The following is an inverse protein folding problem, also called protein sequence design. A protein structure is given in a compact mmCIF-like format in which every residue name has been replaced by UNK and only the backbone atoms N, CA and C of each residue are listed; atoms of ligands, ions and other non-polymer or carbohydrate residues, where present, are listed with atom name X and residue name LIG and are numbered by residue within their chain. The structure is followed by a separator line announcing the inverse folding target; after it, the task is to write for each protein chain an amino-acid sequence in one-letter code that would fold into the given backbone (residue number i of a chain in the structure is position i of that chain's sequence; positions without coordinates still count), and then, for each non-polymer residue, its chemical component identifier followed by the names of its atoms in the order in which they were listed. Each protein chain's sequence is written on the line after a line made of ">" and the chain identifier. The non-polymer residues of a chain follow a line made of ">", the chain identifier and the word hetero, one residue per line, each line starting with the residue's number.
data_IF_264960132123
#
_entry.id   IF_264960132123
#
_cell.length_a   1.000
_cell.length_b   1.000
_cell.length_c   1.000
_cell.angle_alpha   90.00
_cell.angle_beta   90.00
_cell.angle_gamma   90.00
#
_symmetry.space_group_name_H-M   'P 1'
#
loop_
_entity.id
_entity.type
_entity.pdbx_description
1 polymer ?
#
# COMPACT_ATOMS: atom_id res chain seq x y z
N UNK A 1 67.78 2.09 21.57
CA UNK A 1 66.81 1.56 20.51
C UNK A 1 65.58 1.18 21.82
N UNK A 2 65.41 0.58 23.10
CA UNK A 2 64.35 0.43 23.30
C UNK A 2 63.32 1.41 23.98
N UNK A 3 63.62 2.46 24.22
CA UNK A 3 62.60 3.65 24.11
C UNK A 3 61.83 3.72 23.52
N UNK A 4 62.18 3.72 21.85
CA UNK A 4 61.35 4.40 20.90
C UNK A 4 59.99 2.89 20.91
N UNK A 5 60.45 1.79 21.10
CA UNK A 5 59.54 0.79 20.94
C UNK A 5 58.47 0.46 22.08
N UNK A 6 58.66 1.65 23.37
CA UNK A 6 57.61 1.52 24.57
C UNK A 6 57.03 2.33 23.89
N UNK A 7 57.32 3.51 23.70
CA UNK A 7 56.47 5.05 23.13
C UNK A 7 55.32 4.78 22.18
N UNK A 8 56.08 3.66 20.69
CA UNK A 8 55.25 3.28 19.99
C UNK A 8 53.78 1.93 20.37
N UNK A 9 54.04 1.23 21.17
CA UNK A 9 53.71 0.67 21.78
C UNK A 9 52.10 1.39 22.40
N UNK A 10 52.74 2.28 23.57
CA UNK A 10 51.51 3.16 24.30
C UNK A 10 50.77 4.18 23.03
N UNK A 11 51.07 4.89 22.04
CA UNK A 11 50.42 4.89 20.74
C UNK A 11 49.19 4.32 19.92
N UNK A 12 49.78 2.95 19.77
CA UNK A 12 48.67 1.78 19.40
C UNK A 12 47.82 2.09 20.30
N UNK A 13 48.07 1.78 21.74
CA UNK A 13 47.02 1.39 22.39
C UNK A 13 46.42 2.31 23.30
N UNK A 14 46.44 3.41 22.54
CA UNK A 14 45.40 5.18 22.50
C UNK A 14 44.61 4.76 21.59
N UNK A 15 45.19 4.23 20.77
CA UNK A 15 44.37 4.73 19.60
C UNK A 15 42.54 3.17 19.27
N UNK A 16 43.15 2.34 20.38
CA UNK A 16 42.10 1.56 20.44
C UNK A 16 40.75 1.35 21.03
N UNK A 17 41.26 2.61 21.94
CA UNK A 17 40.39 3.19 23.11
C UNK A 17 39.22 3.78 22.64
N UNK A 18 39.02 4.43 21.33
CA UNK A 18 37.93 6.06 20.77
C UNK A 18 36.93 5.57 19.96
N UNK A 19 36.54 4.06 19.92
CA UNK A 19 35.72 3.42 19.11
C UNK A 19 34.58 2.98 20.40
N UNK A 20 33.70 3.56 21.32
CA UNK A 20 32.83 3.27 22.48
C UNK A 20 32.14 4.32 21.62
N UNK A 21 30.98 3.15 20.55
CA UNK A 21 29.99 3.67 20.26
C UNK A 21 28.77 3.80 21.83
N UNK A 22 28.61 5.04 21.81
CA UNK A 22 27.71 5.30 22.82
C UNK A 22 26.26 4.61 21.95
N UNK A 23 26.00 3.51 22.34
CA UNK A 23 25.02 3.74 22.20
C UNK A 23 23.56 4.15 23.11
N UNK A 24 23.33 5.23 22.47
CA UNK A 24 22.27 5.40 22.81
C UNK A 24 21.18 4.73 23.47
N UNK A 25 21.23 3.53 24.25
CA UNK A 25 20.20 2.89 24.92
C UNK A 25 19.16 3.93 25.57
N UNK A 26 18.60 4.77 24.43
CA UNK A 26 17.21 5.59 24.97
C UNK A 26 16.34 4.84 24.95
N UNK A 27 15.96 4.11 25.90
CA UNK A 27 15.15 3.40 26.34
C UNK A 27 13.78 3.86 26.81
N UNK A 28 13.40 3.73 25.14
CA UNK A 28 11.52 3.74 24.80
C UNK A 28 10.85 2.80 25.76
N UNK A 29 10.32 3.72 26.57
CA UNK A 29 9.14 2.63 27.49
C UNK A 29 7.92 2.89 26.26
N UNK A 30 7.63 1.58 25.70
CA UNK A 30 6.24 1.35 25.07
C UNK A 30 5.14 1.15 26.71
N UNK A 31 4.51 2.10 26.12
CA UNK A 31 2.85 1.89 27.49
C UNK A 31 1.76 1.26 27.06
N UNK A 32 1.12 0.19 27.24
CA UNK A 32 -0.36 -0.27 26.99
C UNK A 32 -1.69 0.49 28.06
N UNK A 33 -2.44 1.18 26.74
CA UNK A 33 -3.09 1.67 27.56
C UNK A 33 -4.56 1.41 26.79
N UNK A 34 -5.99 1.92 27.33
CA UNK A 34 -7.07 1.11 26.99
C UNK A 34 -7.76 2.52 27.05
N UNK A 35 -8.66 2.56 25.66
CA UNK A 35 -9.14 3.83 25.26
C UNK A 35 -11.13 3.82 25.90
N UNK A 36 -12.03 4.94 25.56
CA UNK A 36 -13.21 4.73 26.07
C UNK A 36 -14.07 4.04 25.52
N UNK A 37 -13.62 2.92 24.42
CA UNK A 37 -14.74 2.16 23.64
C UNK A 37 -13.88 0.61 24.19
N UNK A 38 -12.99 0.92 25.02
CA UNK A 38 -12.48 -0.75 25.15
C UNK A 38 -10.98 -1.17 24.20
N UNK A 39 -10.55 -0.32 23.18
CA UNK A 39 -9.94 -0.85 22.62
C UNK A 39 -8.47 -0.28 22.90
N UNK A 40 -7.38 -1.36 23.02
CA UNK A 40 -6.36 -1.54 23.48
C UNK A 40 -5.18 -0.68 22.61
N UNK A 41 -4.54 0.45 23.02
CA UNK A 41 -3.61 0.89 22.36
C UNK A 41 -1.79 1.23 22.83
N UNK A 42 -0.91 0.96 22.21
CA UNK A 42 0.54 1.38 22.83
C UNK A 42 0.90 2.52 22.07
N UNK A 43 2.04 3.66 23.27
CA UNK A 43 2.39 4.68 22.95
C UNK A 43 3.40 4.83 23.71
N UNK A 44 4.69 5.72 22.97
CA UNK A 44 5.73 5.49 23.51
C UNK A 44 6.00 6.62 24.22
N UNK A 45 6.80 6.39 25.66
CA UNK A 45 7.06 7.83 26.57
C UNK A 45 7.97 8.86 26.02
N UNK A 46 7.52 10.40 25.86
CA UNK A 46 8.13 11.55 25.63
C UNK A 46 7.86 11.82 24.02
N UNK A 47 7.03 10.86 22.94
CA UNK A 47 6.62 10.78 21.39
C UNK A 47 5.71 12.40 22.07
N UNK A 48 6.43 13.43 21.11
CA UNK A 48 6.30 14.84 20.83
C UNK A 48 5.17 14.53 20.04
N UNK A 49 4.63 13.51 19.22
CA UNK A 49 3.74 13.70 17.81
C UNK A 49 2.51 12.74 19.16
N UNK A 50 2.35 12.49 19.87
CA UNK A 50 0.94 11.64 20.97
C UNK A 50 0.83 10.69 20.21
N UNK A 51 1.53 9.64 18.96
CA UNK A 51 0.82 8.72 18.29
C UNK A 51 0.60 7.02 18.81
N UNK A 52 -0.35 6.91 18.48
CA UNK A 52 -1.25 5.73 19.19
C UNK A 52 -1.16 4.30 18.16
N UNK A 53 -0.61 3.43 18.33
CA UNK A 53 -0.67 2.18 17.88
C UNK A 53 -1.76 0.98 18.37
N UNK A 54 -2.55 1.08 17.34
CA UNK A 54 -3.68 0.29 17.80
C UNK A 54 -3.21 -1.21 17.11
N UNK A 55 -3.63 -2.74 17.01
CA UNK A 55 -3.51 -3.85 16.50
C UNK A 55 -4.81 -3.87 16.66
N UNK A 56 -5.29 -4.35 15.92
CA UNK A 56 -6.98 -5.25 15.69
C UNK A 56 -6.55 -6.79 15.54
N UNK A 57 -7.85 -7.48 15.92
CA UNK A 57 -7.77 -8.89 15.48
C UNK A 57 -7.01 -9.44 14.09
N UNK A 58 -7.74 -9.07 13.22
CA UNK A 58 -6.80 -9.35 11.86
C UNK A 58 -5.52 -9.33 11.55
N UNK A 59 -4.73 -8.48 12.59
CA UNK A 59 -3.34 -7.95 12.12
C UNK A 59 -3.13 -6.68 11.58
N UNK A 60 -4.22 -5.59 11.44
CA UNK A 60 -4.07 -4.50 10.70
C UNK A 60 -3.59 -3.42 11.86
N UNK A 61 -2.55 -3.00 11.66
CA UNK A 61 -2.05 -2.04 12.19
C UNK A 61 -2.51 -0.47 12.26
N UNK A 62 -3.27 0.39 13.20
CA UNK A 62 -3.44 1.62 12.89
C UNK A 62 -2.89 2.70 13.58
N UNK A 63 -2.20 3.43 12.84
CA UNK A 63 -1.79 4.32 13.37
C UNK A 63 -2.12 5.94 13.90
N UNK A 64 -2.50 6.48 14.69
CA UNK A 64 -3.05 7.92 14.70
C UNK A 64 -2.61 8.86 15.86
N UNK A 65 -1.58 9.90 14.86
CA UNK A 65 -1.14 10.96 15.18
C UNK A 65 -2.35 11.81 15.16
N UNK A 66 -1.94 13.02 15.69
CA UNK A 66 -3.08 14.30 16.30
C UNK A 66 -2.05 15.20 15.82
N UNK A 67 -2.57 15.72 14.71
CA UNK A 67 -2.30 17.38 13.96
C UNK A 67 -3.40 17.97 14.25
N UNK A 68 -3.48 19.60 14.84
CA UNK A 68 -4.63 20.50 14.81
C UNK A 68 -4.44 21.85 14.09
N UNK A 69 -3.52 21.81 13.29
CA UNK A 69 -3.18 22.91 12.52
C UNK A 69 -4.01 22.77 10.98
N UNK A 70 -4.85 21.86 11.04
CA UNK A 70 -5.41 22.00 9.53
C UNK A 70 -7.25 21.07 10.13
N UNK A 71 -7.87 21.30 9.57
CA UNK A 71 -9.60 20.20 9.50
C UNK A 71 -9.21 19.06 8.71
N UNK A 72 -8.32 18.60 8.36
CA UNK A 72 -7.92 17.92 7.35
C UNK A 72 -7.40 16.63 8.10
N UNK A 73 -7.34 15.24 7.53
CA UNK A 73 -6.90 13.99 7.84
C UNK A 73 -6.07 13.65 6.68
N UNK A 74 -4.44 13.54 6.61
CA UNK A 74 -3.88 12.78 6.07
C UNK A 74 -3.79 11.43 6.41
N UNK A 75 -4.21 10.61 5.16
CA UNK A 75 -4.19 9.41 5.28
C UNK A 75 -3.12 8.06 4.33
N UNK A 76 -2.78 7.26 5.06
CA UNK A 76 -1.82 6.74 4.18
C UNK A 76 -1.97 4.82 4.80
N UNK A 77 -2.19 4.00 3.75
CA UNK A 77 -2.85 2.69 3.92
C UNK A 77 -1.36 2.47 3.18
N UNK A 78 -0.49 1.79 4.22
CA UNK A 78 0.63 0.90 3.75
C UNK A 78 0.19 -0.66 3.45
N UNK A 79 1.02 -1.31 2.65
CA UNK A 79 0.89 -2.84 2.43
C UNK A 79 2.49 -3.30 2.44
N UNK A 80 2.24 -4.06 3.00
CA UNK A 80 3.89 -4.80 3.22
C UNK A 80 4.15 -5.71 2.11
N UNK A 81 4.27 -5.07 0.64
CA UNK A 81 4.36 -5.32 -0.09
C UNK A 81 5.29 -4.79 -1.18
N UNK A 82 6.18 -5.21 -2.02
CA UNK A 82 7.07 -4.26 -3.19
C UNK A 82 7.29 -4.95 -3.88
N UNK A 83 8.44 -4.67 -4.65
CA UNK A 83 8.89 -5.42 -6.15
C UNK A 83 10.39 -6.17 -5.49
N UNK A 84 10.31 -6.02 -4.13
CA UNK A 84 11.19 -7.26 -3.92
C UNK A 84 10.68 -8.59 -3.32
N UNK A 85 8.73 -8.18 -3.40
CA UNK A 85 8.54 -9.30 -3.04
C UNK A 85 7.37 -10.28 -4.27
N UNK A 86 8.78 -9.34 -5.95
CA UNK A 86 7.72 -9.96 -6.74
C UNK A 86 8.20 -11.62 -7.35
N UNK A 87 7.31 -12.28 -8.12
CA UNK A 87 8.39 -13.50 -8.32
C UNK A 87 9.27 -13.34 -9.87
N UNK A 88 10.04 -13.95 -9.47
CA UNK A 88 11.31 -13.95 -10.28
C UNK A 88 10.73 -13.77 -11.82
N UNK A 89 10.20 -15.06 -12.18
CA UNK A 89 9.33 -15.06 -13.44
C UNK A 89 8.06 -14.09 -14.07
N UNK A 90 7.89 -13.21 -12.84
CA UNK A 90 6.98 -11.73 -12.95
C UNK A 90 7.13 -10.58 -12.20
N UNK A 91 8.20 -10.42 -12.67
CA UNK A 91 8.67 -8.67 -11.89
C UNK A 91 8.05 -7.38 -12.55
N UNK A 92 7.50 -6.54 -11.42
CA UNK A 92 6.97 -5.44 -11.35
C UNK A 92 5.06 -6.05 -11.00
N UNK A 93 5.06 -6.60 -10.82
CA UNK A 93 3.39 -7.29 -10.14
C UNK A 93 2.62 -6.70 -8.90
N UNK A 94 3.81 -6.13 -7.74
CA UNK A 94 3.32 -5.24 -6.90
C UNK A 94 3.22 -3.78 -7.23
N UNK A 95 4.04 -3.20 -8.44
CA UNK A 95 3.73 -2.01 -8.92
C UNK A 95 1.82 -2.18 -10.13
N UNK A 96 1.99 -3.42 -10.65
CA UNK A 96 0.45 -3.79 -11.38
C UNK A 96 -0.71 -3.60 -10.40
N UNK A 97 -0.18 -4.28 -9.46
CA UNK A 97 -1.38 -4.40 -8.38
C UNK A 97 -1.85 -3.00 -7.90
N UNK A 98 -1.01 -2.52 -7.66
CA UNK A 98 -1.19 -0.89 -7.13
C UNK A 98 -2.15 -0.09 -8.35
N UNK A 99 -1.79 -0.62 -9.45
CA UNK A 99 -2.79 0.63 -10.29
C UNK A 99 -4.11 -0.47 -10.58
N UNK A 100 -4.21 -2.13 -10.18
CA UNK A 100 -5.67 -2.80 -10.15
C UNK A 100 -6.23 -1.80 -9.14
N UNK A 101 -6.01 -1.66 -7.82
CA UNK A 101 -6.42 -1.28 -6.78
C UNK A 101 -7.28 0.00 -7.02
N UNK A 102 -7.17 1.00 -8.26
CA UNK A 102 -7.47 2.11 -8.54
C UNK A 102 -9.11 1.41 -9.86
N UNK A 103 -8.51 0.35 -10.05
CA UNK A 103 -9.80 0.06 -11.22
C UNK A 103 -11.47 -0.07 -11.08
N UNK A 104 -11.85 -0.58 -9.71
CA UNK A 104 -13.00 -0.75 -9.13
C UNK A 104 -13.10 -2.16 -8.33
N UNK A 105 -14.43 -2.58 -7.84
CA UNK A 105 -14.60 -3.74 -7.32
C UNK A 105 -15.57 -3.82 -7.96
N UNK A 106 -16.59 -4.84 -6.87
CA UNK A 106 -18.02 -5.93 -7.72
C UNK A 106 -19.19 -4.53 -7.47
N UNK A 107 -19.17 -3.35 -7.04
CA UNK A 107 -19.69 -2.07 -6.78
C UNK A 107 -19.04 -0.61 -7.13
N UNK A 108 -17.97 -0.73 -7.24
CA UNK A 108 -17.03 0.55 -7.99
C UNK A 108 -16.47 0.24 -9.00
N UNK A 109 -16.76 1.10 -10.15
CA UNK A 109 -16.29 0.98 -11.15
C UNK A 109 -17.42 0.23 -12.34
N UNK A 110 -18.23 0.10 -11.92
CA UNK A 110 -19.24 -1.13 -12.73
C UNK A 110 -20.59 -0.47 -12.47
N UNK A 111 -21.05 -0.69 -13.90
CA UNK A 111 -22.78 -0.34 -14.26
C UNK A 111 -23.40 -1.73 -13.47
N UNK A 112 -23.21 -2.68 -13.86
CA UNK A 112 -23.73 -3.87 -13.48
C UNK A 112 -22.36 -4.74 -13.58
N UNK A 113 -21.89 -5.53 -12.37
CA UNK A 113 -21.16 -6.25 -12.62
C UNK A 113 -21.39 -7.94 -12.82
N UNK A 114 -22.97 -8.20 -12.34
CA UNK A 114 -23.15 -9.35 -12.78
C UNK A 114 -22.71 -9.65 -14.49
N UNK A 115 -23.13 -8.46 -15.23
CA UNK A 115 -23.09 -8.94 -16.62
C UNK A 115 -21.61 -8.57 -16.75
N UNK A 116 -20.71 -7.58 -16.23
CA UNK A 116 -19.11 -7.33 -16.72
C UNK A 116 -18.67 -8.49 -16.09
N UNK A 117 -18.54 -9.18 -14.76
CA UNK A 117 -18.03 -10.16 -14.98
C UNK A 117 -18.42 -11.35 -15.82
N UNK A 118 -18.85 -11.75 -16.42
CA UNK A 118 -19.11 -12.90 -17.51
C UNK A 118 -18.41 -13.08 -18.38
N UNK A 119 -18.32 -11.30 -19.33
CA UNK A 119 -17.72 -10.92 -20.23
C UNK A 119 -16.20 -10.72 -19.67
N UNK A 120 -15.26 -10.14 -18.51
CA UNK A 120 -14.48 -10.81 -18.17
C UNK A 120 -13.70 -11.86 -18.44
N UNK A 121 -14.68 -13.12 -17.47
CA UNK A 121 -14.67 -14.11 -17.48
C UNK A 121 -14.15 -14.92 -19.16
N UNK A 122 -14.88 -14.47 -20.14
CA UNK A 122 -14.63 -14.54 -21.43
C UNK A 122 -13.47 -13.90 -22.00
N UNK A 123 -13.42 -13.04 -21.54
CA UNK A 123 -11.80 -12.42 -22.31
C UNK A 123 -10.81 -13.21 -21.43
N UNK A 124 -10.63 -13.70 -20.57
CA UNK A 124 -9.50 -14.17 -19.59
C UNK A 124 -9.36 -15.72 -20.23
N UNK A 125 -11.03 -16.30 -20.91
CA UNK A 125 -10.60 -17.37 -21.16
C UNK A 125 -10.11 -17.46 -22.61
N UNK A 126 -10.48 -16.14 -23.95
CA UNK A 126 -9.79 -15.90 -24.88
C UNK A 126 -8.44 -15.94 -25.03
N UNK A 127 -7.63 -15.08 -24.12
CA UNK A 127 -6.61 -14.95 -23.98
C UNK A 127 -5.55 -15.79 -23.18
N UNK A 128 -6.43 -17.22 -22.62
CA UNK A 128 -5.77 -18.29 -22.58
C UNK A 128 -5.50 -19.11 -23.58
N UNK A 129 -6.92 -18.85 -24.45
CA UNK A 129 -6.78 -19.77 -25.85
C UNK A 129 -5.89 -19.26 -27.11
N UNK A 130 -5.84 -17.71 -27.01
CA UNK A 130 -4.30 -17.02 -28.12
C UNK A 130 -3.37 -17.60 -27.12
N UNK A 131 -2.60 -17.87 -26.11
CA UNK A 131 -1.88 -18.18 -25.52
C UNK A 131 -1.37 -19.20 -26.01
N UNK A 132 -2.46 -20.09 -26.33
CA UNK A 132 -2.05 -21.65 -26.58
C UNK A 132 -1.79 -22.12 -28.26
N UNK A 133 -2.60 -21.17 -28.90
CA UNK A 133 -2.64 -20.73 -30.54
C UNK A 133 -1.31 -21.01 -31.02
N UNK A 134 -0.90 -21.45 -32.34
CA UNK A 134 0.78 -21.53 -32.53
C UNK A 134 0.16 -20.55 -34.19
N UNK A 135 -0.92 -20.98 -34.93
CA UNK A 135 -1.10 -20.31 -35.79
C UNK A 135 -1.68 -18.89 -36.41
N UNK A 136 -0.34 -17.99 -36.91
CA UNK A 136 -0.83 -16.66 -36.89
C UNK A 136 -2.08 -16.25 -37.14
N UNK A 137 -2.89 -16.60 -38.22
CA UNK A 137 -3.76 -16.01 -38.57
C UNK A 137 -5.24 -16.63 -37.58
N UNK A 138 -5.22 -17.61 -36.64
CA UNK A 138 -5.66 -18.14 -35.74
C UNK A 138 -6.05 -17.29 -34.68
N UNK A 139 -4.29 -17.15 -34.09
CA UNK A 139 -4.45 -15.91 -33.59
C UNK A 139 -5.25 -14.56 -33.51
N UNK A 140 -4.55 -14.23 -34.88
CA UNK A 140 -5.43 -12.80 -34.90
C UNK A 140 -6.83 -12.96 -34.92
N UNK A 141 -7.41 -14.33 -35.02
CA UNK A 141 -9.46 -14.08 -35.55
C UNK A 141 -9.74 -14.17 -33.84
N UNK A 142 -8.81 -14.55 -32.80
CA UNK A 142 -8.98 -14.99 -31.46
C UNK A 142 -8.93 -13.51 -31.05
N UNK A 143 -8.02 -13.15 -31.60
CA UNK A 143 -7.46 -11.03 -31.09
C UNK A 143 -8.82 -10.44 -31.09
N UNK A 144 -8.85 -10.63 -32.38
CA UNK A 144 -10.47 -9.94 -32.70
C UNK A 144 -11.91 -10.21 -32.39
N UNK A 145 -11.69 -11.43 -31.48
CA UNK A 145 -13.18 -11.94 -30.58
C UNK A 145 -12.18 -10.64 -29.41
N UNK A 146 -11.55 -11.36 -28.48
CA UNK A 146 -10.77 -10.38 -27.42
C UNK A 146 -11.75 -8.93 -27.94
N UNK A 147 -11.37 -7.99 -28.53
CA UNK A 147 -11.21 -6.73 -28.88
C UNK A 147 -13.13 -6.61 -28.73
N UNK A 148 -13.85 -7.57 -29.40
CA UNK A 148 -15.12 -7.11 -29.56
C UNK A 148 -16.00 -7.43 -28.07
N UNK A 149 -15.52 -8.82 -27.38
CA UNK A 149 -16.18 -9.03 -26.21
C UNK A 149 -15.64 -7.68 -25.07
N UNK A 150 -14.08 -7.31 -25.15
CA UNK A 150 -13.70 -6.03 -24.07
C UNK A 150 -14.49 -4.50 -24.42
N UNK A 151 -14.99 -4.63 -25.52
CA UNK A 151 -15.74 -3.18 -26.40
C UNK A 151 -16.79 -3.76 -25.34
N UNK A 152 -17.97 -4.80 -25.93
CA UNK A 152 -19.04 -4.75 -24.78
C UNK A 152 -18.63 -5.19 -23.19
N UNK A 153 -17.90 -5.63 -22.51
CA UNK A 153 -17.26 -5.21 -21.50
C UNK A 153 -17.42 -3.74 -21.43
N UNK A 154 -16.52 -2.98 -21.91
CA UNK A 154 -16.41 -1.29 -21.63
C UNK A 154 -17.45 -0.35 -21.29
N UNK A 155 -18.50 -0.80 -21.64
CA UNK A 155 -19.96 -0.16 -21.80
C UNK A 155 -20.67 -0.31 -20.47
N UNK A 156 -20.20 -1.40 -19.77
CA UNK A 156 -20.88 -1.53 -18.65
C UNK A 156 -19.30 -0.71 -17.35
N UNK A 157 -18.58 -0.61 -17.74
CA UNK A 157 -17.53 0.10 -16.67
C UNK A 157 -17.81 1.55 -16.65
N UNK A 158 -17.28 2.06 -15.54
CA UNK A 158 -17.63 3.39 -14.96
C UNK A 158 -16.07 3.94 -14.46
N UNK A 159 -15.27 4.47 -15.64
CA UNK A 159 -13.63 5.08 -15.71
C UNK A 159 -13.46 5.86 -14.36
N UNK A 160 -12.83 5.89 -14.17
CA UNK A 160 -12.33 6.60 -12.67
C UNK A 160 -13.16 6.96 -11.74
N UNK A 161 -14.39 5.82 -11.55
CA UNK A 161 -15.23 6.38 -10.61
C UNK A 161 -14.71 6.55 -9.08
N UNK A 162 -13.30 5.36 -8.76
CA UNK A 162 -12.97 5.82 -7.11
C UNK A 162 -12.54 7.21 -6.98
N UNK A 163 -11.26 8.00 -8.24
CA UNK A 163 -11.29 9.36 -7.94
C UNK A 163 -12.67 10.07 -8.37
N UNK A 164 -13.05 10.09 -8.65
CA UNK A 164 -14.64 10.86 -8.67
C UNK A 164 -15.35 10.69 -7.13
N UNK A 165 -15.56 9.10 -6.52
CA UNK A 165 -15.74 9.11 -4.88
C UNK A 165 -15.16 10.01 -4.27
N UNK A 166 -13.98 9.75 -4.14
CA UNK A 166 -13.09 10.53 -3.18
C UNK A 166 -12.69 11.60 -3.29
N UNK A 167 -12.57 12.53 -4.88
CA UNK A 167 -12.61 14.02 -5.21
C UNK A 167 -14.24 14.47 -4.73
N UNK A 168 -15.72 13.73 -4.62
CA UNK A 168 -16.55 14.18 -4.29
C UNK A 168 -16.63 14.65 -2.43
N UNK A 169 -15.90 13.45 -1.47
CA UNK A 169 -15.61 13.92 -0.77
C UNK A 169 -14.41 15.05 -0.29
N UNK A 170 -14.02 16.03 -1.50
CA UNK A 170 -13.01 16.56 -1.11
C UNK A 170 -11.31 16.44 -0.87
N UNK A 171 -11.20 15.18 -1.26
CA UNK A 171 -9.73 14.36 -1.09
C UNK A 171 -8.98 15.20 -1.60
N UNK A 172 -7.63 15.84 -1.35
CA UNK A 172 -6.53 16.45 -2.21
C UNK A 172 -5.52 15.21 -2.33
N UNK A 173 -4.51 15.50 -2.93
CA UNK A 173 -3.28 14.25 -3.15
C UNK A 173 -3.86 12.81 -2.97
N UNK A 174 -4.83 12.83 -3.25
CA UNK A 174 -4.75 11.45 -4.02
C UNK A 174 -4.22 10.16 -4.78
N UNK A 175 -2.93 9.75 -4.38
CA UNK A 175 -2.04 9.21 -5.21
C UNK A 175 -1.21 7.73 -4.86
N UNK A 176 -1.05 7.03 -4.98
CA UNK A 176 0.43 5.70 -4.40
C UNK A 176 1.54 5.50 -4.60
N UNK A 177 2.50 5.00 -4.28
CA UNK A 177 3.49 4.24 -4.85
C UNK A 177 3.99 3.36 -4.34
N UNK A 178 4.66 2.39 -5.26
CA UNK A 178 5.19 1.08 -4.65
C UNK A 178 6.78 1.03 -4.89
N UNK A 179 7.41 0.81 -3.92
CA UNK A 179 9.04 0.69 -3.48
C UNK A 179 9.44 -0.83 -3.54
N UNK A 180 10.75 -1.06 -2.91
CA UNK A 180 11.01 -2.05 -3.01
C UNK A 180 10.34 -3.03 -1.90
N UNK A 181 9.69 -2.73 -0.64
CA UNK A 181 9.16 -3.31 0.64
C UNK A 181 7.81 -3.38 0.55
N UNK A 182 7.21 -2.19 0.32
CA UNK A 182 5.90 -1.73 0.31
C UNK A 182 5.33 -0.90 -0.44
N UNK A 183 4.23 -0.90 -0.60
CA UNK A 183 3.43 0.05 -1.49
C UNK A 183 2.49 0.91 -0.40
N UNK A 184 1.89 2.01 -1.32
CA UNK A 184 1.78 3.01 -0.28
C UNK A 184 0.57 3.96 -0.70
N UNK A 185 -0.69 4.04 0.16
CA UNK A 185 -1.71 4.44 -0.87
C UNK A 185 -2.13 5.94 0.23
N UNK A 186 -2.27 7.06 -0.52
CA UNK A 186 -2.56 8.28 0.44
C UNK A 186 -3.70 9.10 -0.14
N UNK A 187 -4.58 9.88 0.74
CA UNK A 187 -5.30 10.58 0.75
C UNK A 187 -5.19 11.65 1.54
N UNK A 188 -5.56 12.95 1.73
CA UNK A 188 -5.63 14.37 2.64
C UNK A 188 -7.17 14.38 2.03
N UNK A 189 -7.96 14.11 3.14
CA UNK A 189 -9.59 14.78 2.95
C UNK A 189 -10.05 15.41 4.67
N UNK A 190 -11.14 16.23 4.34
CA UNK A 190 -11.91 16.78 5.67
C UNK A 190 -11.95 15.96 6.58
N UNK A 191 -12.10 16.49 7.68
CA UNK A 191 -11.98 15.21 8.83
C UNK A 191 -13.14 14.85 9.12
N UNK A 192 -14.60 15.74 8.62
CA UNK A 192 -15.90 15.33 9.08
C UNK A 192 -15.99 13.94 7.65
N UNK A 193 -15.58 14.22 6.49
CA UNK A 193 -15.66 13.06 5.87
C UNK A 193 -14.93 11.67 6.30
N UNK A 194 -14.15 11.46 7.27
CA UNK A 194 -13.53 9.90 7.39
C UNK A 194 -14.37 8.92 7.72
N UNK A 195 -15.80 9.09 7.78
CA UNK A 195 -16.52 7.48 8.05
C UNK A 195 -17.00 7.11 6.17
N UNK A 196 -16.79 8.14 5.31
CA UNK A 196 -17.11 8.00 3.82
C UNK A 196 -16.42 7.56 3.66
N UNK A 197 -14.94 8.29 4.03
CA UNK A 197 -13.71 7.71 3.20
C UNK A 197 -13.50 5.78 3.49
N UNK A 198 -13.74 5.73 4.55
CA UNK A 198 -13.27 4.35 5.34
C UNK A 198 -14.12 3.27 4.99
N UNK A 199 -14.90 3.52 4.65
CA UNK A 199 -16.40 3.00 3.86
C UNK A 199 -15.75 2.47 2.26
N UNK A 200 -15.10 3.82 1.57
CA UNK A 200 -14.78 3.38 0.06
C UNK A 200 -13.84 2.62 -0.02
N UNK A 201 -12.58 2.64 1.03
CA UNK A 201 -11.24 2.43 1.45
C UNK A 201 -11.51 0.75 1.86
N UNK A 202 -12.42 0.55 2.74
CA UNK A 202 -13.02 -0.40 3.09
C UNK A 202 -13.56 -1.77 1.95
N UNK A 203 -14.29 -1.15 1.12
CA UNK A 203 -14.83 -1.68 -0.13
C UNK A 203 -13.23 -1.74 -1.33
N UNK A 204 -12.36 -1.23 -1.52
CA UNK A 204 -11.71 -1.25 -1.91
C UNK A 204 -10.81 -2.24 -1.96
N UNK A 205 -10.39 -2.36 -0.79
CA UNK A 205 -9.22 -2.92 0.11
C UNK A 205 -10.14 -4.19 0.29
N UNK A 206 -11.00 -4.83 -0.11
CA UNK A 206 -11.48 -6.30 0.32
C UNK A 206 -12.05 -6.83 -0.59
N UNK A 207 -12.33 -6.39 -1.90
CA UNK A 207 -12.92 -6.67 -3.21
C UNK A 207 -12.16 -5.99 -4.01
N UNK A 208 -10.73 -6.62 -4.57
CA UNK A 208 -10.08 -6.25 -5.61
C UNK A 208 -11.24 -7.26 -6.47
N UNK A 209 -11.51 -7.04 -8.46
CA UNK A 209 -11.85 -7.89 -9.33
C UNK A 209 -11.07 -7.17 -10.64
#
# INVERSE_FOLDING_TARGET
>A
MNTIKSILAVFIIALLGSCQEESSDGKYTVNTNTDSNGYTYETVDNDPTGLRLYTLENGLKVYLGRNQEEPKIQTLIAVKAGSTYDPADNTGLAHYLEHMVFKGTDKIGTLDYDAESKLIKEISNLYEEHKKEQDPEKKKEIYKKIDSVSYEASKLAIANEYDKLVNSLGAEGTNAFTSNEQTVYTNKIPSNELDKWLKVESERFSKLV
#
